data_IF_637298493246
#
_entry.id   IF_637298493246
#
_cell.length_a   1.000
_cell.length_b   1.000
_cell.length_c   1.000
_cell.angle_alpha   90.00
_cell.angle_beta   90.00
_cell.angle_gamma   90.00
#
_symmetry.space_group_name_H-M   'P 1'
#
loop_
_entity.id
_entity.type
_entity.pdbx_description
1 polymer ?
#
# COMPACT_ATOMS: atom_id res chain seq x y z
N UNK A 1 15.04 -24.57 -44.91
CA UNK A 1 15.23 -23.87 -43.28
C UNK A 1 13.72 -23.48 -42.87
N UNK A 2 13.75 -24.50 -41.74
CA UNK A 2 11.97 -23.76 -41.03
C UNK A 2 12.55 -23.24 -40.25
N UNK A 3 11.72 -21.70 -40.54
CA UNK A 3 11.50 -20.72 -39.75
C UNK A 3 10.62 -21.17 -38.58
N UNK A 4 11.62 -21.35 -37.20
CA UNK A 4 10.93 -21.91 -36.37
C UNK A 4 9.75 -20.33 -35.40
N UNK A 5 8.83 -20.54 -35.85
CA UNK A 5 7.21 -19.72 -35.22
C UNK A 5 8.09 -18.94 -33.63
N UNK A 6 8.32 -18.03 -33.05
CA UNK A 6 8.10 -18.42 -31.41
C UNK A 6 6.79 -17.93 -31.00
N UNK A 7 6.45 -18.95 -30.43
CA UNK A 7 5.07 -19.00 -30.22
C UNK A 7 4.42 -17.95 -29.68
N UNK A 8 3.20 -17.31 -29.88
CA UNK A 8 2.60 -16.36 -29.87
C UNK A 8 2.37 -15.70 -28.11
N UNK A 9 2.46 -16.95 -27.21
CA UNK A 9 2.58 -17.16 -25.79
C UNK A 9 3.77 -16.54 -25.50
N UNK A 10 4.94 -16.56 -25.66
CA UNK A 10 6.05 -15.98 -25.67
C UNK A 10 6.16 -14.46 -25.44
N UNK A 11 5.73 -14.22 -26.86
CA UNK A 11 5.91 -12.57 -27.21
C UNK A 11 4.64 -11.91 -26.16
N UNK A 12 3.58 -12.53 -26.05
CA UNK A 12 3.13 -11.63 -25.17
C UNK A 12 3.38 -11.96 -23.56
N UNK A 13 4.14 -13.15 -22.91
CA UNK A 13 4.31 -13.00 -21.98
C UNK A 13 5.83 -11.96 -21.74
N UNK A 14 6.69 -11.71 -22.93
CA UNK A 14 7.76 -10.48 -22.88
C UNK A 14 7.37 -9.60 -23.05
N UNK A 15 6.02 -9.18 -24.00
CA UNK A 15 5.44 -7.66 -23.64
C UNK A 15 4.84 -7.34 -22.34
N UNK A 16 4.40 -7.99 -21.37
CA UNK A 16 3.64 -7.75 -20.41
C UNK A 16 4.95 -7.92 -19.20
N UNK A 17 5.80 -8.02 -19.57
CA UNK A 17 6.74 -7.86 -18.79
C UNK A 17 7.51 -6.81 -18.72
N UNK A 18 8.16 -5.86 -19.98
CA UNK A 18 8.64 -4.97 -20.41
C UNK A 18 7.49 -3.76 -20.33
N UNK A 19 6.10 -3.95 -20.15
CA UNK A 19 5.27 -3.17 -19.82
C UNK A 19 5.15 -2.80 -18.38
N UNK A 20 5.58 -3.52 -17.51
CA UNK A 20 5.05 -3.38 -16.27
C UNK A 20 6.54 -2.57 -15.62
N UNK A 21 7.79 -2.87 -16.57
CA UNK A 21 8.57 -2.45 -16.27
C UNK A 21 8.98 -0.66 -16.77
N UNK A 22 8.16 -0.85 -17.82
CA UNK A 22 8.30 1.13 -18.33
C UNK A 22 7.04 1.54 -17.27
N UNK A 23 6.02 0.95 -16.91
CA UNK A 23 5.30 1.37 -15.87
C UNK A 23 5.99 1.94 -14.93
N UNK A 24 6.75 0.66 -13.96
CA UNK A 24 7.24 1.40 -13.01
C UNK A 24 8.54 2.14 -13.13
N UNK A 25 8.91 2.39 -14.17
CA UNK A 25 10.02 3.71 -14.39
C UNK A 25 9.01 4.76 -14.62
N UNK A 26 8.05 5.13 -15.25
CA UNK A 26 7.59 6.34 -15.03
C UNK A 26 6.99 6.67 -13.64
N UNK A 27 6.13 5.81 -13.25
CA UNK A 27 6.28 5.44 -11.10
C UNK A 27 7.24 6.39 -10.45
N UNK A 28 8.58 5.97 -11.09
CA UNK A 28 9.94 6.63 -10.12
C UNK A 28 10.12 7.99 -10.93
N UNK A 29 10.10 8.11 -12.18
CA UNK A 29 10.19 9.23 -12.60
C UNK A 29 9.27 10.79 -12.03
N UNK A 30 7.68 10.49 -12.12
CA UNK A 30 7.04 11.02 -11.81
C UNK A 30 7.17 11.56 -10.04
N UNK A 31 7.64 10.46 -9.15
CA UNK A 31 7.61 10.30 -7.60
C UNK A 31 8.65 11.43 -7.62
N UNK A 32 10.04 11.01 -8.36
CA UNK A 32 10.98 11.78 -8.09
C UNK A 32 10.53 13.86 -8.44
N UNK A 33 10.13 13.51 -9.89
CA UNK A 33 9.81 14.73 -9.69
C UNK A 33 8.88 15.93 -8.79
N UNK A 34 8.09 14.54 -8.65
CA UNK A 34 7.06 15.69 -7.43
C UNK A 34 7.91 15.81 -6.28
N UNK A 35 8.49 15.29 -5.81
CA UNK A 35 9.88 15.42 -4.30
C UNK A 35 10.71 16.19 -4.54
N UNK A 36 10.97 16.49 -6.09
CA UNK A 36 11.98 17.50 -6.38
C UNK A 36 11.60 18.55 -6.54
N UNK A 37 10.17 18.99 -6.96
CA UNK A 37 9.55 20.15 -7.40
C UNK A 37 8.72 20.74 -5.60
N UNK A 38 8.25 20.22 -4.97
CA UNK A 38 7.81 19.80 -3.40
C UNK A 38 7.79 19.07 -2.96
N UNK A 39 7.75 19.54 -1.39
CA UNK A 39 7.87 18.52 -0.02
C UNK A 39 6.46 18.51 0.38
N UNK A 40 5.35 18.88 0.27
CA UNK A 40 3.98 18.85 0.13
C UNK A 40 3.40 17.80 0.12
N UNK A 41 3.60 16.54 -0.45
CA UNK A 41 3.02 15.47 -0.85
C UNK A 41 3.41 14.10 -0.83
N UNK A 42 2.56 13.52 0.09
CA UNK A 42 3.25 12.16 0.96
C UNK A 42 2.29 11.37 0.02
N UNK A 43 3.64 10.06 -0.55
CA UNK A 43 2.74 8.73 -0.81
C UNK A 43 2.44 7.85 -0.17
N UNK A 44 1.58 7.19 -0.32
CA UNK A 44 0.43 6.08 0.07
C UNK A 44 0.32 5.19 -0.27
N UNK A 45 -0.45 4.19 0.11
CA UNK A 45 -1.50 2.95 -0.47
C UNK A 45 -0.12 1.89 -0.97
N UNK A 46 -0.75 1.18 -2.08
CA UNK A 46 -0.07 0.25 -2.54
C UNK A 46 1.46 0.60 -3.05
N UNK A 47 1.47 1.07 -3.73
CA UNK A 47 2.77 1.76 -4.17
C UNK A 47 3.98 2.50 -3.06
N UNK A 48 3.41 3.15 -2.66
CA UNK A 48 4.33 3.37 -1.16
C UNK A 48 4.87 2.07 -0.77
N UNK A 49 4.03 0.83 -0.14
CA UNK A 49 4.65 -0.44 -0.34
C UNK A 49 5.62 -0.65 -1.01
N UNK A 50 5.33 -0.35 -1.91
CA UNK A 50 6.04 -1.21 -3.69
C UNK A 50 7.41 -0.36 -3.47
N UNK A 51 7.47 1.11 -3.62
CA UNK A 51 9.10 1.99 -3.91
C UNK A 51 9.33 2.04 -2.81
N UNK A 52 8.96 1.83 -1.29
CA UNK A 52 9.32 2.26 0.08
C UNK A 52 9.67 1.15 0.90
N UNK A 53 8.99 -0.55 1.08
CA UNK A 53 8.78 -1.15 1.92
C UNK A 53 9.22 -2.38 1.57
N UNK A 54 9.93 -2.66 -0.20
CA UNK A 54 9.43 -3.41 -0.94
C UNK A 54 8.42 -4.67 -0.70
N UNK A 55 7.32 -4.23 -1.20
CA UNK A 55 6.07 -4.99 -1.75
C UNK A 55 6.34 -6.50 -2.92
N UNK A 56 6.42 -7.37 -2.78
CA UNK A 56 6.87 -8.12 -3.89
C UNK A 56 5.44 -8.65 -4.79
N UNK A 57 4.12 -7.83 -4.76
CA UNK A 57 3.34 -7.51 -5.59
C UNK A 57 3.64 -6.46 -6.54
N UNK A 58 2.98 -6.14 -7.53
CA UNK A 58 3.19 -5.05 -8.96
C UNK A 58 1.97 -3.77 -7.97
N UNK A 59 2.09 -3.06 -8.17
CA UNK A 59 1.25 -1.51 -7.95
C UNK A 59 1.16 -0.56 -8.67
N UNK A 60 0.18 -0.16 -9.37
CA UNK A 60 -0.16 1.05 -10.64
C UNK A 60 -0.66 1.79 -10.39
N UNK A 61 -1.21 2.42 -9.32
CA UNK A 61 -1.49 3.83 -9.45
C UNK A 61 -0.89 4.39 -8.34
N UNK A 62 -0.14 5.74 -8.05
CA UNK A 62 0.24 6.71 -7.47
C UNK A 62 -0.67 7.53 -6.55
N UNK A 63 -1.22 7.18 -5.10
CA UNK A 63 -1.85 7.61 -4.08
C UNK A 63 -1.30 8.63 -3.04
N UNK A 64 -1.45 10.11 -3.25
CA UNK A 64 -0.88 10.81 -2.35
C UNK A 64 -1.76 11.57 -1.14
N UNK A 65 -1.44 11.90 -0.10
CA UNK A 65 -2.16 13.07 0.55
C UNK A 65 -1.27 14.29 0.25
N UNK A 66 -1.88 15.49 0.77
CA UNK A 66 -1.21 16.92 0.54
C UNK A 66 -1.33 17.31 1.92
N UNK A 67 -0.31 17.92 2.17
CA UNK A 67 0.01 18.87 3.66
C UNK A 67 -0.67 20.09 3.66
N UNK A 68 -0.87 20.35 2.58
CA UNK A 68 -1.09 21.98 2.38
C UNK A 68 -1.90 21.83 1.06
N UNK A 69 -2.22 23.12 0.65
CA UNK A 69 -3.41 23.55 -0.54
C UNK A 69 -2.59 23.58 -1.86
N UNK A 70 -1.05 23.23 -2.03
CA UNK A 70 -0.50 23.27 -3.30
C UNK A 70 -1.38 22.28 -4.44
N UNK A 71 -1.55 22.88 -4.92
CA UNK A 71 -1.98 21.86 -6.57
C UNK A 71 -1.23 21.39 -6.93
N UNK A 72 -1.40 20.08 -6.87
CA UNK A 72 -0.47 19.23 -7.54
C UNK A 72 -0.88 19.07 -9.13
N UNK A 73 -1.89 19.54 -9.97
CA UNK A 73 -1.34 19.61 -11.00
C UNK A 73 -0.75 20.44 -11.75
N UNK A 74 -0.14 21.52 -11.09
CA UNK A 74 1.02 22.64 -11.77
C UNK A 74 2.25 21.46 -11.80
N UNK A 75 2.49 20.95 -10.58
CA UNK A 75 3.59 20.05 -11.12
C UNK A 75 3.48 18.96 -11.79
N UNK A 76 2.54 18.60 -12.07
CA UNK A 76 2.11 16.76 -12.92
C UNK A 76 2.05 17.81 -14.41
N UNK A 77 1.64 18.39 -14.76
CA UNK A 77 1.58 19.48 -15.91
C UNK A 77 2.78 19.58 -16.45
N UNK A 78 3.28 20.51 -15.52
CA UNK A 78 5.15 20.56 -15.74
C UNK A 78 5.60 19.24 -16.26
N UNK A 79 5.72 18.04 -15.38
CA UNK A 79 6.49 17.04 -16.23
C UNK A 79 5.97 16.11 -17.29
N UNK A 80 4.11 16.35 -17.07
CA UNK A 80 4.61 15.56 -18.85
C UNK A 80 4.52 16.75 -19.96
N UNK A 81 4.30 18.03 -19.76
CA UNK A 81 4.99 19.10 -20.36
C UNK A 81 6.63 19.05 -21.22
N UNK A 82 7.19 18.29 -19.92
CA UNK A 82 8.74 18.31 -19.87
C UNK A 82 8.78 17.02 -20.74
N UNK A 83 8.24 16.03 -20.69
CA UNK A 83 8.18 14.39 -20.93
C UNK A 83 7.28 14.62 -22.68
N UNK A 84 6.82 15.30 -23.11
CA UNK A 84 5.39 15.70 -23.84
C UNK A 84 4.17 14.63 -23.92
N UNK A 85 4.14 13.77 -22.45
CA UNK A 85 3.48 12.68 -22.46
C UNK A 85 1.40 13.63 -22.46
N UNK A 86 0.89 12.87 -23.40
CA UNK A 86 -0.99 13.09 -22.78
C UNK A 86 -1.45 13.05 -21.63
N UNK A 87 -2.23 14.19 -20.87
CA UNK A 87 -3.10 13.87 -19.57
C UNK A 87 -4.46 14.03 -20.00
N UNK A 88 -5.09 13.61 -18.88
CA UNK A 88 -6.77 13.58 -18.89
C UNK A 88 -6.47 13.74 -17.25
N UNK A 89 -7.40 14.53 -16.64
CA UNK A 89 -7.85 15.72 -15.36
C UNK A 89 -9.02 14.74 -15.40
N UNK A 90 -8.91 13.73 -14.44
CA UNK A 90 -10.71 12.70 -13.96
C UNK A 90 -11.15 13.98 -12.97
N UNK A 91 -10.39 14.22 -12.10
CA UNK A 91 -11.27 14.63 -10.67
C UNK A 91 -10.81 16.09 -10.42
N UNK A 92 -11.42 16.85 -10.42
CA UNK A 92 -10.91 18.22 -9.22
C UNK A 92 -11.49 18.83 -8.80
N UNK A 93 -11.38 18.55 -7.54
CA UNK A 93 -12.47 18.87 -6.36
C UNK A 93 -11.14 19.60 -5.10
N UNK A 94 -12.00 20.47 -4.00
CA UNK A 94 -11.12 21.25 -3.08
C UNK A 94 -10.61 19.82 -2.11
N UNK A 95 -11.07 18.75 -2.53
CA UNK A 95 -11.04 17.79 -1.28
C UNK A 95 -9.82 16.50 -2.20
N UNK A 96 -10.09 16.39 -3.53
CA UNK A 96 -9.53 15.11 -3.95
C UNK A 96 -9.16 15.92 -5.37
N UNK A 97 -8.13 15.28 -6.09
CA UNK A 97 -7.67 15.94 -7.32
C UNK A 97 -7.12 14.57 -7.72
N UNK A 98 -7.62 13.90 -9.51
CA UNK A 98 -7.16 12.92 -9.99
C UNK A 98 -6.88 13.19 -11.73
N UNK A 99 -5.46 12.82 -12.19
CA UNK A 99 -4.99 12.69 -13.04
C UNK A 99 -4.79 11.82 -13.81
N UNK A 100 -4.41 11.22 -14.82
CA UNK A 100 -4.19 10.20 -15.57
C UNK A 100 -2.85 10.61 -16.74
N UNK A 101 -1.82 10.08 -16.36
CA UNK A 101 -0.63 10.08 -17.40
C UNK A 101 -0.68 9.24 -18.80
N UNK A 102 -0.67 9.68 -19.57
CA UNK A 102 -1.14 8.57 -20.63
C UNK A 102 0.46 8.22 -21.38
N UNK A 103 0.77 7.19 -21.93
CA UNK A 103 1.68 6.93 -21.95
C UNK A 103 2.10 5.30 -23.30
N UNK A 104 3.22 5.20 -23.75
CA UNK A 104 3.22 4.16 -25.09
C UNK A 104 4.35 3.26 -24.29
N UNK A 105 4.15 2.07 -24.75
CA UNK A 105 5.50 0.88 -24.12
C UNK A 105 6.42 0.91 -24.83
N UNK A 106 6.75 1.27 -26.15
CA UNK A 106 7.93 1.62 -27.15
C UNK A 106 7.77 3.14 -27.88
N UNK A 107 8.80 3.91 -27.61
CA UNK A 107 8.75 5.18 -28.73
C UNK A 107 9.27 4.54 -29.71
N UNK A 108 10.47 3.48 -30.14
CA UNK A 108 11.39 3.67 -30.87
C UNK A 108 10.89 2.63 -31.95
N UNK A 109 9.79 2.13 -32.26
CA UNK A 109 9.79 1.93 -33.74
C UNK A 109 8.41 2.79 -33.64
N UNK A 110 8.60 2.20 -35.47
CA UNK A 110 7.55 2.73 -35.97
C UNK A 110 5.78 2.31 -35.29
N UNK A 111 5.83 3.27 -34.84
CA UNK A 111 4.29 3.49 -34.17
C UNK A 111 2.88 3.14 -35.04
N UNK A 112 2.65 2.02 -34.84
CA UNK A 112 1.39 1.29 -35.63
C UNK A 112 0.06 1.75 -35.80
N UNK A 113 -0.41 2.29 -36.61
CA UNK A 113 -1.75 3.25 -36.44
C UNK A 113 -2.67 2.60 -35.46
N UNK A 114 -2.48 1.54 -34.46
CA UNK A 114 -3.42 1.02 -33.89
C UNK A 114 -2.75 0.86 -32.60
N UNK A 115 -2.00 1.54 -31.67
CA UNK A 115 -0.74 1.56 -30.51
C UNK A 115 -1.90 1.34 -29.38
N UNK A 116 -1.80 0.89 -28.43
CA UNK A 116 -2.33 0.70 -27.09
C UNK A 116 -1.89 1.52 -26.18
N UNK A 117 -2.50 2.72 -25.51
CA UNK A 117 -1.84 3.53 -24.62
C UNK A 117 -2.69 3.11 -23.09
N UNK A 118 -1.35 3.43 -22.39
CA UNK A 118 -1.78 2.61 -20.92
C UNK A 118 -1.76 3.85 -20.09
N UNK A 119 -2.21 3.90 -18.85
CA UNK A 119 -2.25 5.01 -17.65
C UNK A 119 -2.01 5.22 -16.52
N UNK A 120 -1.42 5.78 -16.69
CA UNK A 120 -0.96 6.21 -14.89
C UNK A 120 -1.74 6.81 -14.08
N UNK A 121 -2.25 6.26 -12.98
CA UNK A 121 -3.48 6.96 -12.52
C UNK A 121 -2.93 7.48 -11.30
N UNK A 122 -2.67 8.97 -11.23
CA UNK A 122 -2.32 10.05 -9.67
C UNK A 122 -3.38 10.88 -8.97
N UNK A 123 -4.02 9.83 -8.29
CA UNK A 123 -4.80 11.06 -7.42
C UNK A 123 -4.15 11.05 -5.97
N UNK A 124 -4.66 12.53 -5.84
CA UNK A 124 -4.65 13.37 -4.32
C UNK A 124 -5.23 13.31 -3.63
N UNK A 125 -5.39 13.27 -2.06
CA UNK A 125 -6.12 13.55 -1.04
C UNK A 125 -5.43 14.86 -0.39
N UNK A 126 -6.79 15.79 -0.43
CA UNK A 126 -6.72 17.54 -0.01
C UNK A 126 -7.60 17.15 1.62
N UNK A 127 -8.15 16.00 1.94
CA UNK A 127 -9.13 16.15 2.87
C UNK A 127 -7.94 16.13 4.75
N UNK A 128 -7.21 15.59 4.82
CA UNK A 128 -6.28 15.68 6.17
C UNK A 128 -4.95 17.07 5.75
N UNK A 129 -5.13 17.66 5.00
CA UNK A 129 -4.27 18.71 4.63
C UNK A 129 -4.49 19.85 6.00
N UNK A 130 -2.83 20.28 6.60
CA UNK A 130 -2.65 20.52 8.14
C UNK A 130 -2.94 19.86 8.96
N UNK A 131 -3.73 18.31 8.35
CA UNK A 131 -3.38 17.71 10.31
C UNK A 131 -2.80 16.34 10.05
N UNK A 132 -1.90 16.14 9.01
CA UNK A 132 -0.80 15.11 8.99
C UNK A 132 0.22 15.46 10.12
N UNK A 133 0.56 14.95 11.33
CA UNK A 133 1.19 14.81 12.01
C UNK A 133 2.79 14.10 11.47
N UNK A 134 3.67 15.49 11.71
CA UNK A 134 5.08 15.20 10.89
C UNK A 134 5.77 13.54 11.88
N UNK A 135 5.26 13.29 12.98
CA UNK A 135 6.02 12.02 13.71
C UNK A 135 5.62 10.56 12.45
N UNK A 136 4.67 10.60 12.16
CA UNK A 136 4.20 9.55 11.56
C UNK A 136 4.48 9.58 9.89
N UNK A 137 5.31 10.43 9.30
CA UNK A 137 5.90 10.59 8.30
C UNK A 137 7.22 10.25 8.12
N UNK A 138 8.20 9.89 7.17
CA UNK A 138 9.48 9.35 6.91
C UNK A 138 9.81 9.46 5.05
N UNK A 139 11.01 9.37 5.36
CA UNK A 139 11.74 9.67 3.83
C UNK A 139 12.43 7.99 3.95
N UNK A 140 11.64 7.47 2.61
CA UNK A 140 12.77 6.24 2.01
C UNK A 140 12.99 6.46 0.53
N UNK A 141 14.21 6.29 0.14
CA UNK A 141 14.84 6.12 -1.06
C UNK A 141 14.59 7.62 -1.68
N UNK A 142 14.73 8.68 -0.77
CA UNK A 142 13.95 9.88 -1.77
C UNK A 142 12.91 10.00 -1.90
N UNK A 143 12.03 9.11 -1.65
CA UNK A 143 10.81 9.45 -1.23
C UNK A 143 9.83 9.84 0.13
N UNK A 144 9.40 10.69 0.75
CA UNK A 144 8.65 11.02 0.98
C UNK A 144 7.07 10.56 1.40
N UNK A 145 7.17 9.56 2.56
CA UNK A 145 5.79 8.92 2.47
C UNK A 145 5.20 8.64 4.34
N UNK A 146 4.43 7.33 4.12
CA UNK A 146 4.40 7.67 5.75
C UNK A 146 5.09 6.31 6.57
N UNK A 147 5.14 6.18 7.86
CA UNK A 147 5.95 4.98 8.67
C UNK A 147 5.11 3.71 7.97
N UNK A 148 5.52 2.47 8.20
CA UNK A 148 4.60 1.17 7.77
C UNK A 148 3.57 1.10 8.70
N UNK A 149 4.03 1.70 10.19
CA UNK A 149 2.85 1.86 11.20
C UNK A 149 1.48 1.87 10.42
N UNK A 150 1.83 3.39 9.55
CA UNK A 150 0.63 3.80 9.11
C UNK A 150 0.01 3.74 7.95
N UNK A 151 0.70 3.16 7.33
CA UNK A 151 0.73 2.49 6.43
C UNK A 151 -0.48 1.25 6.68
N UNK A 152 0.17 0.21 7.29
CA UNK A 152 -0.74 -0.75 7.78
C UNK A 152 -1.92 -0.58 8.65
N UNK A 153 -2.28 1.27 9.52
CA UNK A 153 -3.50 1.07 9.79
C UNK A 153 -4.44 1.72 8.93
N UNK A 154 -3.71 2.31 7.67
CA UNK A 154 -4.65 2.72 6.45
C UNK A 154 -4.94 1.64 5.88
N UNK A 155 -4.46 1.10 5.87
CA UNK A 155 -4.47 -0.66 4.99
C UNK A 155 -5.21 -1.71 6.14
N UNK A 156 -5.81 -1.50 6.57
CA UNK A 156 -6.35 -2.69 7.68
C UNK A 156 -8.02 -1.61 7.78
N UNK A 157 -7.90 -0.40 7.98
CA UNK A 157 -9.61 0.44 7.52
C UNK A 157 -9.64 0.45 5.97
N UNK A 158 -8.81 0.22 4.36
CA UNK A 158 -9.78 -0.08 3.64
C UNK A 158 -10.08 -1.47 3.10
N UNK A 159 -8.99 -2.54 4.06
CA UNK A 159 -9.97 -3.64 3.88
C UNK A 159 -10.77 -3.74 4.41
N UNK A 160 -11.49 -3.27 5.94
CA UNK A 160 -12.82 -3.16 6.18
C UNK A 160 -13.79 -2.27 5.81
N UNK A 161 -13.64 -1.18 4.77
CA UNK A 161 -14.68 -0.73 4.11
C UNK A 161 -14.85 -1.79 3.13
N UNK A 162 -13.86 -2.39 1.88
CA UNK A 162 -13.64 -2.59 1.12
C UNK A 162 -13.57 -4.31 0.41
N UNK A 163 -13.40 -4.79 1.30
CA UNK A 163 -13.34 -6.56 1.65
C UNK A 163 -12.20 -6.70 0.22
N UNK A 164 -11.11 -6.26 -0.01
CA UNK A 164 -10.53 -6.62 -1.55
C UNK A 164 -9.20 -7.79 -1.41
N UNK A 165 -8.93 -8.26 -2.39
CA UNK A 165 -7.53 -8.82 -2.38
C UNK A 165 -6.17 -8.07 -2.23
N UNK A 166 -5.93 -7.16 -2.58
CA UNK A 166 -5.00 -6.65 -2.78
C UNK A 166 -4.97 -5.90 -1.05
N UNK A 167 -5.73 -5.49 -0.54
CA UNK A 167 -5.79 -4.66 0.55
C UNK A 167 -5.67 -6.43 2.51
N UNK A 168 -6.26 -7.41 1.84
CA UNK A 168 -5.97 -8.50 2.27
C UNK A 168 -3.93 -8.96 2.33
N UNK A 169 -3.93 -8.81 0.88
CA UNK A 169 -2.48 -9.14 0.54
C UNK A 169 -1.24 -8.20 1.47
N UNK A 170 -1.51 -6.73 1.50
CA UNK A 170 -0.64 -6.00 1.57
C UNK A 170 -0.76 -5.73 3.35
N UNK A 171 -1.86 -6.45 4.25
CA UNK A 171 -2.11 -6.86 5.35
C UNK A 171 -0.90 -7.70 5.94
N UNK A 172 -1.29 -9.02 5.22
CA UNK A 172 -0.23 -10.31 5.23
C UNK A 172 1.16 -9.55 5.06
N UNK A 173 1.42 -9.17 3.75
CA UNK A 173 2.81 -8.57 3.64
C UNK A 173 3.15 -8.12 4.84
N UNK A 174 2.71 -6.83 5.14
CA UNK A 174 2.69 -6.05 6.49
C UNK A 174 3.55 -6.62 7.63
N UNK A 175 2.39 -7.83 7.96
CA UNK A 175 2.33 -8.13 9.30
C UNK A 175 3.48 -9.05 9.18
N UNK A 176 3.44 -10.05 8.36
CA UNK A 176 5.11 -11.09 8.14
C UNK A 176 5.93 -10.01 7.84
N UNK A 177 6.57 -9.56 7.63
CA UNK A 177 8.32 -8.71 6.97
C UNK A 177 8.13 -7.36 7.68
N UNK A 178 7.00 -6.83 8.44
CA UNK A 178 7.34 -5.91 9.89
C UNK A 178 6.29 -5.70 10.65
N UNK A 179 6.71 -7.18 11.52
CA UNK A 179 6.05 -7.27 12.34
C UNK A 179 6.48 -6.29 13.47
N UNK A 180 7.60 -6.09 14.08
CA UNK A 180 9.09 -5.72 15.22
C UNK A 180 8.41 -4.10 14.64
N UNK A 181 8.18 -3.14 13.77
CA UNK A 181 8.00 -2.59 13.49
C UNK A 181 6.57 -2.01 13.84
N UNK A 182 5.57 -2.27 13.97
CA UNK A 182 4.14 -2.48 14.25
C UNK A 182 3.97 -2.24 15.82
N UNK A 183 3.12 -1.22 16.15
CA UNK A 183 2.44 -0.78 17.05
C UNK A 183 1.40 -1.98 17.92
N UNK A 184 1.05 -1.72 19.41
CA UNK A 184 -0.09 -2.69 19.64
C UNK A 184 -0.98 -2.23 19.27
N UNK A 185 -1.26 -0.81 18.92
CA UNK A 185 -2.86 -0.68 18.10
C UNK A 185 -3.10 -0.92 16.93
N UNK A 186 -1.80 -1.56 16.12
CA UNK A 186 -1.69 -2.07 15.16
C UNK A 186 -2.64 -3.21 14.77
N UNK A 187 -1.87 -3.84 16.01
CA UNK A 187 -1.87 -5.68 16.12
C UNK A 187 -3.22 -5.81 16.42
N UNK A 188 -3.79 -4.87 17.63
CA UNK A 188 -5.29 -4.90 18.01
C UNK A 188 -6.22 -4.42 16.66
N UNK A 189 -5.77 -3.99 16.02
CA UNK A 189 -6.87 -3.52 14.84
C UNK A 189 -6.43 -4.75 13.91
N UNK A 190 -5.87 -5.43 13.90
CA UNK A 190 -5.87 -6.14 12.60
C UNK A 190 -6.77 -7.43 13.41
N UNK A 191 -6.57 -7.89 14.60
CA UNK A 191 -7.26 -9.10 15.17
C UNK A 191 -8.83 -8.48 15.57
N UNK A 192 -8.82 -7.72 15.47
CA UNK A 192 -10.51 -7.10 15.13
C UNK A 192 -10.67 -7.11 14.23
N UNK A 193 -10.30 -6.85 13.00
CA UNK A 193 -10.94 -6.62 11.40
C UNK A 193 -10.95 -8.53 11.57
N UNK A 194 -9.88 -9.66 11.43
CA UNK A 194 -9.67 -10.48 11.29
C UNK A 194 -11.10 -11.40 12.19
N UNK A 195 -11.12 -10.99 13.22
CA UNK A 195 -11.85 -11.63 13.99
C UNK A 195 -13.40 -11.77 13.79
N UNK A 196 -13.67 -10.36 13.05
CA UNK A 196 -14.82 -9.66 12.87
C UNK A 196 -15.37 -10.52 11.47
N UNK A 197 -14.24 -10.85 10.51
CA UNK A 197 -14.50 -11.15 9.51
C UNK A 197 -14.83 -13.11 9.28
N UNK A 198 -13.82 -13.13 10.08
CA UNK A 198 -13.94 -14.75 10.30
C UNK A 198 -13.18 -15.82 8.97
N UNK A 199 -12.64 -16.36 9.30
CA UNK A 199 -11.99 -17.21 8.34
C UNK A 199 -12.11 -17.55 7.41
N UNK A 200 -13.99 -18.24 7.32
CA UNK A 200 -14.38 -18.46 6.47
C UNK A 200 -14.80 -17.31 4.86
N UNK A 201 -15.33 -16.08 5.38
CA UNK A 201 -15.17 -15.26 4.79
C UNK A 201 -13.85 -14.85 3.87
N UNK A 202 -12.82 -14.57 4.54
CA UNK A 202 -11.67 -14.71 4.25
C UNK A 202 -11.53 -15.70 3.26
N UNK A 203 -11.73 -17.26 3.83
CA UNK A 203 -11.09 -18.01 2.29
C UNK A 203 -12.32 -17.60 1.00
N UNK A 204 -13.46 -18.09 1.70
CA UNK A 204 -14.45 -17.23 0.42
C UNK A 204 -13.86 -16.07 -0.56
N UNK A 205 -13.24 -15.18 -0.01
CA UNK A 205 -13.05 -14.00 -0.64
C UNK A 205 -11.53 -14.48 -1.35
N UNK A 206 -10.90 -15.74 -0.88
CA UNK A 206 -9.70 -15.81 -2.10
C UNK A 206 -10.30 -16.97 -2.90
N UNK A 207 -11.34 -17.55 -3.16
CA UNK A 207 -12.21 -18.67 -3.51
C UNK A 207 -13.03 -17.78 -4.79
N UNK A 208 -13.50 -16.26 -4.56
CA UNK A 208 -14.24 -15.57 -5.21
C UNK A 208 -13.84 -14.81 -6.34
N UNK A 209 -13.36 -14.08 -6.02
CA UNK A 209 -11.74 -12.77 -6.45
C UNK A 209 -10.44 -13.46 -7.06
N UNK A 210 -10.50 -12.69 -8.31
CA UNK A 210 -9.11 -13.11 -9.08
C UNK A 210 -8.76 -11.93 -9.22
N UNK A 211 -7.30 -11.77 -8.73
CA UNK A 211 -6.53 -10.72 -9.17
C UNK A 211 -4.87 -11.16 -9.98
N UNK A 212 -4.65 -10.85 -11.23
CA UNK A 212 -3.89 -11.07 -12.31
C UNK A 212 -2.07 -10.91 -11.02
N UNK A 213 -2.53 -9.70 -9.98
CA UNK A 213 -1.19 -8.90 -9.48
C UNK A 213 -1.03 -10.32 -8.28
N UNK A 214 -1.84 -10.85 -8.00
CA UNK A 214 -1.73 -11.84 -6.58
C UNK A 214 -1.99 -13.03 -6.74
N UNK A 215 -1.22 -13.94 -6.06
CA UNK A 215 -0.95 -15.24 -5.83
C UNK A 215 -1.75 -15.50 -4.77
N UNK A 216 -3.19 -16.32 -5.10
CA UNK A 216 -3.66 -16.68 -4.02
C UNK A 216 -3.29 -17.77 -3.18
N UNK A 217 -2.52 -18.71 -3.87
CA UNK A 217 -2.27 -20.18 -3.14
C UNK A 217 -1.22 -19.50 -2.14
N UNK A 218 -0.28 -18.46 -2.49
CA UNK A 218 0.56 -17.82 -1.62
C UNK A 218 -0.06 -17.26 -0.30
N UNK A 219 -1.22 -16.64 -0.69
CA UNK A 219 -1.61 -15.47 0.15
C UNK A 219 -2.69 -16.43 1.17
N UNK A 220 -3.07 -17.57 0.61
CA UNK A 220 -4.04 -18.34 1.20
C UNK A 220 -3.39 -19.05 2.50
N UNK A 221 -1.69 -19.48 2.45
CA UNK A 221 -0.89 -19.80 2.94
C UNK A 221 -0.18 -18.68 4.17
N UNK A 222 -0.07 -17.37 3.82
CA UNK A 222 0.45 -16.42 4.56
C UNK A 222 -0.74 -15.86 5.22
N UNK A 223 -2.34 -15.76 4.95
CA UNK A 223 -3.28 -15.65 5.95
C UNK A 223 -3.82 -16.77 7.23
N UNK A 224 -3.19 -17.90 7.16
CA UNK A 224 -3.68 -18.87 8.13
C UNK A 224 -2.43 -18.78 8.77
N UNK A 225 -0.74 -18.56 8.19
CA UNK A 225 0.13 -18.11 9.04
C UNK A 225 -0.09 -16.51 10.22
N UNK A 226 -0.85 -16.01 9.10
CA UNK A 226 -1.17 -14.57 10.44
C UNK A 226 -1.79 -14.94 11.35
N UNK A 227 -3.36 -15.66 11.05
CA UNK A 227 -4.46 -16.21 11.76
C UNK A 227 -4.08 -17.25 12.87
N UNK A 228 -2.61 -18.15 12.72
CA UNK A 228 -2.22 -18.78 13.69
C UNK A 228 -1.24 -17.76 14.52
N UNK A 229 -0.61 -16.85 14.10
CA UNK A 229 0.51 -16.16 15.00
C UNK A 229 -0.18 -15.11 15.54
N UNK A 230 -1.86 -15.22 15.34
CA UNK A 230 -2.31 -13.91 15.92
C UNK A 230 -3.31 -14.82 17.27
N UNK A 231 -3.76 -16.30 17.26
CA UNK A 231 -4.39 -17.26 17.85
C UNK A 231 -5.64 -17.19 17.51
N UNK A 232 -5.92 -17.44 16.41
CA UNK A 232 -7.37 -17.23 15.75
C UNK A 232 -7.28 -18.58 15.00
N UNK A 233 -6.75 -19.52 14.97
CA UNK A 233 -6.95 -20.46 14.25
C UNK A 233 -7.79 -21.74 15.37
N UNK A 234 -7.63 -21.47 16.45
CA UNK A 234 -8.14 -22.22 17.71
C UNK A 234 -9.53 -21.78 18.38
N UNK A 235 -10.32 -22.35 18.42
CA UNK A 235 -11.48 -22.09 19.38
C UNK A 235 -10.84 -22.74 20.70
N UNK A 236 -9.79 -21.91 20.91
CA UNK A 236 -9.87 -22.09 22.79
C UNK A 236 -10.82 -20.95 23.16
N UNK A 237 -11.73 -21.84 24.23
CA UNK A 237 -12.70 -21.23 24.77
C UNK A 237 -12.09 -20.05 25.59
N UNK A 238 -11.80 -18.73 25.21
CA UNK A 238 -10.97 -17.74 26.10
C UNK A 238 -12.21 -16.91 25.50
N UNK A 239 -13.18 -16.73 25.63
CA UNK A 239 -14.49 -15.76 25.52
C UNK A 239 -13.26 -14.16 25.12
N UNK A 240 -14.23 -13.41 23.91
CA UNK A 240 -12.78 -12.04 23.86
C UNK A 240 -13.09 -11.42 24.99
N UNK A 241 -13.80 -11.23 25.72
CA UNK A 241 -13.96 -10.99 27.48
C UNK A 241 -12.39 -11.13 28.18
N UNK A 242 -12.31 -12.72 28.27
CA UNK A 242 -10.97 -13.20 29.06
C UNK A 242 -9.94 -12.23 28.24
N UNK A 243 -9.94 -12.65 27.03
CA UNK A 243 -8.56 -12.47 26.11
C UNK A 243 -8.50 -10.49 26.25
N UNK A 244 -9.43 -9.71 26.76
CA UNK A 244 -9.38 -8.27 27.25
C UNK A 244 -9.06 -8.17 28.68
N UNK A 245 -9.56 -9.25 29.33
CA UNK A 245 -9.26 -8.98 30.54
C UNK A 245 -8.07 -9.21 31.23
N UNK A 246 -7.19 -10.41 30.60
CA UNK A 246 -5.92 -10.96 30.84
C UNK A 246 -4.67 -9.40 30.04
N UNK A 247 -5.32 -8.64 29.13
CA UNK A 247 -4.68 -8.13 28.35
C UNK A 247 -4.50 -6.68 29.01
N UNK A 248 -5.75 -6.54 29.81
CA UNK A 248 -5.87 -4.98 30.57
C UNK A 248 -4.84 -5.16 32.03
N UNK A 249 -4.88 -6.37 32.51
CA UNK A 249 -3.92 -6.86 33.57
C UNK A 249 -2.35 -6.58 33.09
N UNK A 250 -2.12 -7.45 32.47
CA UNK A 250 -0.55 -7.07 31.19
C UNK A 250 -0.56 -5.36 31.36
N UNK A 251 -1.45 -4.62 30.97
CA UNK A 251 -1.13 -3.59 30.83
C UNK A 251 -1.19 -2.69 32.55
N UNK A 252 -2.29 -2.93 32.98
CA UNK A 252 -1.71 -2.62 34.61
C UNK A 252 -0.50 -2.89 34.96
N UNK A 253 0.15 -4.09 35.30
CA UNK A 253 1.29 -4.42 35.53
C UNK A 253 2.38 -3.60 34.80
N UNK A 254 2.83 -3.42 33.27
CA UNK A 254 3.11 -2.64 32.93
C UNK A 254 3.47 -1.15 33.43
N UNK A 255 2.42 -0.55 33.76
CA UNK A 255 2.20 0.34 34.24
C UNK A 255 2.50 0.61 35.53
N UNK A 256 2.40 -0.01 36.78
CA UNK A 256 2.81 -0.38 38.00
C UNK A 256 4.42 -0.47 38.04
N UNK A 257 5.08 -1.59 37.15
CA UNK A 257 6.73 -1.80 36.69
C UNK A 257 6.95 -0.39 36.48
N UNK A 258 6.55 0.59 35.76
CA UNK A 258 6.77 1.88 35.09
C UNK A 258 7.17 2.73 36.25
N UNK A 259 6.26 2.85 37.14
CA UNK A 259 5.24 3.70 38.40
C UNK A 259 6.66 3.54 39.44
N UNK A 260 6.81 2.06 39.48
CA UNK A 260 7.71 1.51 40.76
C UNK A 260 9.43 1.92 40.09
N UNK A 261 10.01 1.58 39.09
CA UNK A 261 10.92 1.75 38.77
C UNK A 261 11.46 3.49 38.52
N UNK A 262 10.52 4.72 38.76
CA UNK A 262 11.01 6.07 38.99
C UNK A 262 10.43 6.45 40.28
N UNK A 263 9.98 5.80 41.40
CA UNK A 263 9.89 5.79 42.55
C UNK A 263 11.38 5.56 42.73
N UNK A 264 12.40 4.39 42.49
CA UNK A 264 13.11 4.12 43.04
C UNK A 264 14.56 5.13 42.55
N UNK A 265 14.69 5.77 40.93
CA UNK A 265 15.24 6.55 40.68
C UNK A 265 15.29 8.05 41.62
N UNK A 266 13.84 8.47 42.21
CA UNK A 266 14.47 9.84 42.53
C UNK A 266 14.52 9.58 44.14
N UNK A 267 14.85 8.28 44.75
CA UNK A 267 15.35 8.02 45.86
C UNK A 267 16.76 7.73 46.33
N UNK A 268 18.05 8.24 45.11
CA UNK A 268 19.13 8.29 45.24
C UNK A 268 19.43 9.53 44.77
#
# INVERSE_FOLDING_TARGET
MALIGTPIFMLRRKTMTSLKKTHSQIIDEVLKYINLESDQFILKGGTALYKCYGLDRFSEDIDLDALSNQNIFNIIEQYCHKKKYPFNIQKNTGTVKRITIKYVETLDKDIEKDFETHGLKIETSYRRKGFIPSDILTTVNGIKTYKISELFKQKIGAYNNRYKLRDLYDICYIYLNFKDKLTADNILSLIDAFSYKGLGEVDALLFQDSDPLIDNDKLGNEVLNVYDSLGLLEDKPTSLKERLEERIKVRENKEKNKTLKNTNDLSR
#
